data_IF_750926426717
#
_entry.id   IF_750926426717
#
_cell.length_a   1.000
_cell.length_b   1.000
_cell.length_c   1.000
_cell.angle_alpha   90.00
_cell.angle_beta   90.00
_cell.angle_gamma   90.00
#
_symmetry.space_group_name_H-M   'P 1'
#
loop_
_entity.id
_entity.type
_entity.pdbx_description
1 polymer ?
#
# COMPACT_ATOMS: atom_id res chain seq x y z
N UNK A 1 -92.75 -32.18 17.90
CA UNK A 1 -91.02 -32.12 18.29
C UNK A 1 -90.34 -32.71 17.66
N UNK A 2 -90.67 -33.26 16.52
CA UNK A 2 -89.93 -33.61 15.52
C UNK A 2 -88.95 -32.18 14.86
N UNK A 3 -90.36 -31.31 14.59
CA UNK A 3 -89.69 -29.44 13.86
C UNK A 3 -89.13 -28.55 14.60
N UNK A 4 -89.32 -28.78 16.31
CA UNK A 4 -88.61 -28.39 17.07
C UNK A 4 -87.07 -29.03 17.34
N UNK A 5 -86.88 -30.15 16.79
CA UNK A 5 -85.05 -30.37 17.24
C UNK A 5 -84.61 -30.14 16.01
N UNK A 6 -85.09 -30.22 14.78
CA UNK A 6 -84.61 -29.42 13.45
C UNK A 6 -84.80 -27.87 13.69
N UNK A 7 -85.19 -27.46 14.42
CA UNK A 7 -85.15 -25.33 14.21
C UNK A 7 -84.19 -25.28 15.36
N UNK A 8 -84.11 -25.85 16.55
CA UNK A 8 -83.08 -25.88 17.63
C UNK A 8 -81.67 -26.78 17.05
N UNK A 9 -81.42 -27.78 16.15
CA UNK A 9 -80.15 -28.06 15.04
C UNK A 9 -79.66 -26.68 14.59
N UNK A 10 -80.49 -26.23 13.45
CA UNK A 10 -80.01 -25.37 12.82
C UNK A 10 -79.71 -24.22 13.56
N UNK A 11 -80.20 -23.97 14.40
CA UNK A 11 -79.64 -22.11 15.47
C UNK A 11 -78.25 -22.89 16.06
N UNK A 12 -78.08 -23.99 16.30
CA UNK A 12 -76.84 -24.12 16.85
C UNK A 12 -76.23 -24.64 15.97
N UNK A 13 -76.48 -24.93 14.89
CA UNK A 13 -74.95 -25.10 13.50
C UNK A 13 -74.89 -23.70 13.20
N UNK A 14 -75.88 -22.41 13.55
CA UNK A 14 -75.39 -21.28 13.15
C UNK A 14 -74.66 -20.63 13.81
N UNK A 15 -75.33 -21.14 15.44
CA UNK A 15 -74.31 -20.36 16.21
C UNK A 15 -72.64 -21.18 16.78
N UNK A 16 -72.32 -22.12 16.10
CA UNK A 16 -71.63 -23.13 16.35
C UNK A 16 -70.72 -22.62 14.69
N UNK A 17 -71.24 -22.01 13.97
CA UNK A 17 -70.68 -21.41 12.66
C UNK A 17 -69.90 -19.89 13.12
N UNK A 18 -70.81 -19.50 14.18
CA UNK A 18 -70.74 -17.90 14.27
C UNK A 18 -69.55 -17.35 15.46
N UNK A 19 -69.66 -18.90 15.84
CA UNK A 19 -68.36 -19.17 17.46
C UNK A 19 -66.96 -19.30 16.58
N UNK A 20 -66.92 -19.92 15.39
CA UNK A 20 -65.78 -20.31 14.64
C UNK A 20 -65.08 -19.30 14.21
N UNK A 21 -66.18 -18.78 13.08
CA UNK A 21 -65.39 -17.06 12.73
C UNK A 21 -64.71 -16.32 13.69
N UNK A 22 -65.62 -16.56 14.86
CA UNK A 22 -65.22 -15.18 16.08
C UNK A 22 -63.97 -15.64 16.50
N UNK A 23 -63.69 -17.34 16.66
CA UNK A 23 -62.45 -17.80 17.04
C UNK A 23 -61.23 -17.48 16.01
N UNK A 24 -61.26 -17.81 14.32
CA UNK A 24 -60.41 -17.54 13.50
C UNK A 24 -60.16 -15.95 13.43
N UNK A 25 -60.87 -15.08 13.65
CA UNK A 25 -60.64 -13.86 13.74
C UNK A 25 -59.80 -13.39 15.19
N UNK A 26 -60.69 -13.97 16.09
CA UNK A 26 -59.07 -13.99 17.31
C UNK A 26 -57.69 -14.08 17.28
N UNK A 27 -58.12 -15.85 16.59
CA UNK A 27 -56.49 -16.39 16.34
C UNK A 27 -55.79 -15.11 15.18
N UNK A 28 -56.42 -14.70 14.10
CA UNK A 28 -55.45 -13.89 13.10
C UNK A 28 -55.10 -12.80 13.83
N UNK A 29 -56.32 -11.82 14.84
CA UNK A 29 -55.22 -11.15 15.44
C UNK A 29 -54.22 -10.76 16.63
N UNK A 30 -54.37 -12.21 17.68
CA UNK A 30 -53.15 -13.17 18.40
C UNK A 30 -52.10 -13.17 17.42
N UNK A 31 -51.94 -13.75 16.19
CA UNK A 31 -50.62 -13.46 15.74
C UNK A 31 -50.50 -12.77 14.28
N UNK A 32 -51.13 -11.44 13.93
CA UNK A 32 -51.17 -10.56 13.89
C UNK A 32 -50.11 -9.03 14.67
N UNK A 33 -50.75 -9.43 16.40
CA UNK A 33 -50.09 -8.82 17.09
C UNK A 33 -48.70 -9.34 17.61
N UNK A 34 -48.61 -10.77 16.95
CA UNK A 34 -47.18 -11.60 17.79
C UNK A 34 -46.28 -11.01 16.27
N UNK A 35 -46.63 -11.12 15.57
CA UNK A 35 -45.82 -10.57 14.19
C UNK A 35 -45.61 -8.87 14.36
N UNK A 36 -46.62 -8.12 14.76
CA UNK A 36 -45.88 -6.75 15.03
C UNK A 36 -45.24 -6.63 16.04
N UNK A 37 -45.54 -7.26 17.50
CA UNK A 37 -44.29 -7.37 18.28
C UNK A 37 -42.67 -8.00 18.13
N UNK A 38 -42.85 -8.57 17.17
CA UNK A 38 -41.80 -9.45 16.56
C UNK A 38 -41.07 -8.40 15.65
N UNK A 39 -41.61 -7.65 14.81
CA UNK A 39 -41.10 -6.99 13.81
C UNK A 39 -40.57 -5.19 14.45
N UNK A 40 -41.38 -4.86 15.70
CA UNK A 40 -41.16 -4.04 16.35
C UNK A 40 -39.61 -3.99 17.29
N UNK A 41 -39.73 -5.20 17.82
CA UNK A 41 -38.68 -5.96 19.16
C UNK A 41 -37.02 -5.56 17.67
N UNK A 42 -37.25 -6.42 16.26
CA UNK A 42 -36.16 -6.41 15.84
C UNK A 42 -35.89 -4.70 15.29
N UNK A 43 -37.06 -4.46 15.23
CA UNK A 43 -36.64 -2.69 14.71
C UNK A 43 -35.92 -1.50 15.56
N UNK A 44 -36.28 -2.07 16.72
CA UNK A 44 -35.66 -1.48 17.77
C UNK A 44 -34.26 -1.97 18.17
N UNK A 45 -33.85 -2.92 17.88
CA UNK A 45 -32.23 -3.82 17.61
C UNK A 45 -31.59 -3.24 16.71
N UNK A 46 -32.25 -2.78 15.73
CA UNK A 46 -32.05 -2.04 14.42
C UNK A 46 -31.30 -0.73 14.69
N UNK A 47 -32.01 -0.21 15.31
CA UNK A 47 -32.28 1.94 15.79
C UNK A 47 -31.04 1.45 16.62
N UNK A 48 -31.14 0.53 17.52
CA UNK A 48 -29.86 0.93 19.03
C UNK A 48 -28.55 0.60 18.50
N UNK A 49 -28.62 -0.69 17.18
CA UNK A 49 -27.25 -1.21 16.74
C UNK A 49 -26.53 0.24 15.61
N UNK A 50 -27.74 0.83 15.15
CA UNK A 50 -27.37 1.92 13.93
C UNK A 50 -27.23 3.15 15.05
N UNK A 51 -27.84 3.37 16.10
CA UNK A 51 -27.40 4.96 17.10
C UNK A 51 -25.78 4.86 17.50
N UNK A 52 -24.97 3.46 18.04
CA UNK A 52 -24.03 3.71 18.06
C UNK A 52 -22.85 3.71 16.91
N UNK A 53 -23.02 3.15 15.73
CA UNK A 53 -22.35 3.55 14.71
C UNK A 53 -22.65 5.24 13.76
N UNK A 54 -23.50 5.84 14.62
CA UNK A 54 -23.86 6.75 14.25
C UNK A 54 -23.25 7.76 15.13
N UNK A 55 -22.73 7.32 16.29
CA UNK A 55 -22.03 8.06 17.24
C UNK A 55 -20.71 7.78 16.74
N UNK A 56 -20.03 6.37 16.39
CA UNK A 56 -18.82 6.28 15.80
C UNK A 56 -18.38 7.07 14.33
N UNK A 57 -19.36 7.26 13.61
CA UNK A 57 -19.20 7.94 12.27
C UNK A 57 -19.11 9.49 12.65
N UNK A 58 -19.86 10.04 13.45
CA UNK A 58 -19.80 11.42 13.78
C UNK A 58 -18.52 12.03 14.94
N UNK A 59 -18.05 10.81 15.88
CA UNK A 59 -16.50 11.15 16.14
C UNK A 59 -15.49 11.22 14.53
N UNK A 60 -15.32 9.85 14.11
CA UNK A 60 -14.87 10.27 12.59
C UNK A 60 -14.55 11.23 12.06
N UNK A 61 -16.21 11.78 11.41
CA UNK A 61 -15.96 13.21 10.77
C UNK A 61 -15.10 14.48 11.00
N UNK A 62 -14.87 14.20 12.73
CA UNK A 62 -14.68 15.31 13.49
C UNK A 62 -13.11 14.95 13.30
N UNK A 63 -12.51 13.88 13.72
CA UNK A 63 -10.93 13.46 13.63
C UNK A 63 -10.52 13.46 12.02
N UNK A 64 -11.70 13.32 11.17
CA UNK A 64 -11.29 13.44 9.72
C UNK A 64 -10.68 14.71 9.51
N UNK A 65 -11.71 15.90 9.45
CA UNK A 65 -11.75 17.49 10.04
C UNK A 65 -10.26 18.01 10.35
N UNK A 66 -10.08 17.31 11.51
CA UNK A 66 -8.56 17.67 11.97
C UNK A 66 -7.87 17.37 10.96
N UNK A 67 -8.07 16.02 10.47
CA UNK A 67 -6.38 15.09 10.18
C UNK A 67 -6.02 16.22 8.28
N UNK A 68 -7.33 16.21 8.00
CA UNK A 68 -7.74 17.12 6.68
C UNK A 68 -6.62 18.24 6.52
N UNK A 69 -6.37 19.15 8.19
CA UNK A 69 -5.94 20.31 8.10
C UNK A 69 -4.06 20.25 7.71
N UNK A 70 -3.91 18.49 8.51
CA UNK A 70 -2.49 18.84 8.87
C UNK A 70 -2.02 18.44 7.64
N UNK A 71 -2.83 17.26 6.67
CA UNK A 71 -2.21 16.05 5.56
C UNK A 71 -1.33 17.08 4.79
N UNK A 72 -1.49 18.34 4.43
CA UNK A 72 -0.66 18.74 3.25
C UNK A 72 0.97 18.97 3.60
N UNK A 73 1.02 19.18 5.23
CA UNK A 73 2.19 19.04 5.48
C UNK A 73 2.42 17.48 5.75
N UNK A 74 1.78 16.61 5.68
CA UNK A 74 2.21 15.37 5.79
C UNK A 74 2.75 15.11 4.64
N UNK A 75 1.73 14.97 3.74
CA UNK A 75 2.02 14.62 2.59
C UNK A 75 3.43 15.40 1.72
N UNK A 76 4.11 16.60 2.01
CA UNK A 76 5.05 17.13 1.37
C UNK A 76 5.89 16.61 2.27
N UNK A 77 6.43 16.31 3.90
CA UNK A 77 7.49 15.81 4.41
C UNK A 77 7.74 14.86 3.50
N UNK A 78 6.50 13.56 3.33
CA UNK A 78 6.69 12.25 2.61
C UNK A 78 7.34 12.39 1.58
N UNK A 79 6.34 13.25 0.34
CA UNK A 79 6.99 13.14 -0.77
C UNK A 79 8.53 14.37 -1.16
N UNK A 80 8.96 14.96 0.09
CA UNK A 80 10.55 15.53 0.52
C UNK A 80 11.06 14.45 1.35
N UNK A 81 11.21 13.26 1.51
CA UNK A 81 11.83 12.43 1.99
C UNK A 81 11.85 11.83 0.74
N UNK A 82 11.05 11.44 -0.06
CA UNK A 82 10.87 9.54 -1.29
C UNK A 82 12.25 10.72 -2.09
N UNK A 83 11.76 12.17 -2.56
CA UNK A 83 12.50 12.91 -3.65
C UNK A 83 14.01 12.48 -2.86
N UNK A 84 14.36 12.71 -1.85
CA UNK A 84 15.81 13.68 -1.59
C UNK A 84 16.41 13.10 -0.31
N UNK A 85 15.74 11.90 -0.06
CA UNK A 85 16.77 11.82 1.55
C UNK A 85 17.42 10.22 1.06
N UNK A 86 17.05 9.66 0.06
CA UNK A 86 17.36 8.14 -0.06
C UNK A 86 19.17 7.90 -0.18
N UNK A 87 19.82 9.11 -0.71
CA UNK A 87 21.18 8.62 -0.67
C UNK A 87 22.08 8.98 0.61
N UNK A 88 21.37 9.19 1.22
CA UNK A 88 21.87 9.38 2.62
C UNK A 88 22.26 8.14 3.74
N UNK A 89 22.90 8.25 4.50
CA UNK A 89 22.91 7.59 5.94
C UNK A 89 21.73 7.78 6.82
N UNK A 90 21.45 7.09 7.63
CA UNK A 90 20.72 7.29 8.33
C UNK A 90 20.72 8.69 9.37
N UNK A 91 22.12 8.94 10.16
CA UNK A 91 22.30 10.17 10.36
C UNK A 91 21.95 11.47 10.01
N UNK A 92 22.31 11.14 8.29
CA UNK A 92 21.97 12.41 7.69
C UNK A 92 20.66 12.63 7.91
N UNK A 93 19.50 11.20 7.50
CA UNK A 93 18.57 11.43 7.08
C UNK A 93 17.84 12.24 8.28
N UNK A 94 18.40 11.93 9.70
CA UNK A 94 17.84 12.72 10.63
C UNK A 94 17.72 13.63 10.59
N UNK A 95 18.99 14.48 10.15
CA UNK A 95 19.55 15.97 10.42
C UNK A 95 18.58 16.31 9.06
N UNK A 96 18.31 16.10 8.23
CA UNK A 96 17.52 16.46 6.78
C UNK A 96 16.23 16.61 7.20
N UNK A 97 15.53 15.62 7.94
CA UNK A 97 14.45 15.29 7.82
C UNK A 97 13.60 16.79 9.08
N UNK A 98 14.64 16.00 10.59
CA UNK A 98 13.71 16.87 11.53
C UNK A 98 14.64 18.38 11.73
N UNK A 99 15.89 18.83 11.21
CA UNK A 99 16.37 19.95 11.44
C UNK A 99 16.10 20.80 10.03
N UNK A 100 16.18 20.58 9.14
CA UNK A 100 15.94 21.04 8.13
C UNK A 100 14.53 21.27 7.79
N UNK A 101 13.62 20.11 6.76
CA UNK A 101 12.30 19.86 6.44
C UNK A 101 11.29 19.97 7.51
N UNK A 102 11.34 19.54 8.99
CA UNK A 102 9.96 19.82 9.76
C UNK A 102 10.62 21.33 10.29
N UNK A 103 11.88 21.68 10.44
CA UNK A 103 11.75 23.15 10.88
C UNK A 103 11.33 24.22 9.82
N UNK A 104 11.95 23.98 8.46
CA UNK A 104 11.10 24.93 7.55
C UNK A 104 9.75 24.85 7.48
N UNK A 105 8.95 23.84 7.52
CA UNK A 105 7.69 23.66 7.96
C UNK A 105 7.09 24.72 8.97
N UNK A 106 7.42 24.21 10.29
CA UNK A 106 7.64 25.13 10.87
C UNK A 106 7.33 26.78 10.76
N UNK A 107 8.56 26.83 10.40
CA UNK A 107 9.22 28.60 9.83
C UNK A 107 8.23 29.16 9.15
N UNK A 108 7.61 28.38 8.23
CA UNK A 108 6.56 28.68 7.30
C UNK A 108 5.31 28.52 7.19
N UNK A 109 5.14 28.47 8.71
CA UNK A 109 3.68 27.87 9.42
C UNK A 109 2.88 26.55 8.52
N UNK A 110 3.50 25.42 7.90
CA UNK A 110 3.05 24.88 7.28
C UNK A 110 2.46 23.72 8.42
N UNK A 111 0.69 23.31 8.33
CA UNK A 111 0.45 22.55 9.12
C UNK A 111 1.03 21.29 9.03
N UNK A 112 1.38 20.20 9.83
CA UNK A 112 1.77 18.59 9.80
C UNK A 112 1.39 18.78 11.03
N UNK A 113 1.05 17.06 11.11
CA UNK A 113 1.14 16.38 12.27
C UNK A 113 2.15 16.31 13.80
N UNK A 114 1.87 16.84 15.40
CA UNK A 114 3.30 17.08 15.58
C UNK A 114 4.47 15.77 15.54
N UNK A 115 4.08 14.53 15.23
CA UNK A 115 4.99 13.12 15.37
C UNK A 115 4.49 12.88 14.27
N UNK A 116 4.77 14.00 12.75
CA UNK A 116 4.75 12.71 11.81
C UNK A 116 6.05 11.97 11.12
N UNK A 117 5.70 11.05 10.99
CA UNK A 117 7.04 9.93 10.67
C UNK A 117 6.31 9.54 8.55
N UNK A 118 7.19 9.92 8.45
CA UNK A 118 7.11 9.85 6.55
C UNK A 118 6.79 8.09 6.29
N UNK A 119 7.17 7.14 7.40
CA UNK A 119 6.70 5.98 6.89
C UNK A 119 5.46 5.70 7.31
N UNK A 120 4.84 6.23 7.68
CA UNK A 120 3.32 5.85 8.49
C UNK A 120 2.54 6.48 7.20
N UNK A 121 2.84 7.49 6.01
CA UNK A 121 2.01 7.97 5.42
C UNK A 121 2.46 7.20 3.72
N UNK A 122 3.74 6.31 3.99
CA UNK A 122 4.56 5.57 3.06
C UNK A 122 4.38 4.58 2.86
N UNK A 123 4.05 3.55 3.86
CA UNK A 123 3.29 2.51 3.90
C UNK A 123 2.84 1.97 5.12
N UNK A 124 2.41 0.88 5.15
CA UNK A 124 1.56 0.46 6.42
C UNK A 124 2.43 -1.16 6.91
N UNK A 125 1.82 -1.39 8.37
CA UNK A 125 2.63 -2.40 9.10
C UNK A 125 2.63 -4.39 8.53
N UNK A 126 1.60 -3.96 7.57
CA UNK A 126 1.28 -4.96 6.87
C UNK A 126 2.39 -5.44 5.41
N UNK A 127 2.37 -4.15 4.58
CA UNK A 127 3.46 -3.88 3.69
C UNK A 127 4.63 -4.55 4.11
N UNK A 128 5.29 -3.88 5.35
CA UNK A 128 6.72 -3.94 5.81
C UNK A 128 6.59 -5.64 6.18
N UNK A 129 5.95 -5.91 6.82
CA UNK A 129 5.98 -7.48 7.20
C UNK A 129 5.82 -8.43 5.92
N UNK A 130 5.55 -7.80 4.96
CA UNK A 130 5.93 -8.70 3.43
C UNK A 130 7.22 -8.48 2.68
N UNK A 131 7.89 -7.33 3.02
CA UNK A 131 8.80 -6.62 2.43
C UNK A 131 9.96 -7.94 3.56
N UNK A 132 9.65 -8.21 4.70
CA UNK A 132 11.03 -9.15 5.53
C UNK A 132 10.34 -10.73 5.26
N UNK A 133 9.46 -10.92 4.73
CA UNK A 133 8.85 -12.26 4.44
C UNK A 133 9.56 -12.36 2.85
N UNK A 134 10.14 -11.35 2.18
CA UNK A 134 10.56 -11.16 0.83
C UNK A 134 11.82 -11.04 1.27
N UNK A 135 12.33 -10.96 2.40
CA UNK A 135 14.27 -11.09 2.59
C UNK A 135 14.47 -9.87 2.99
N UNK A 136 13.87 -8.86 3.22
CA UNK A 136 14.22 -7.44 3.51
C UNK A 136 14.45 -7.47 4.79
N UNK A 137 15.88 -6.54 5.10
CA UNK A 137 16.21 -6.64 6.50
C UNK A 137 15.60 -5.80 7.39
N UNK A 138 14.70 -6.02 8.88
CA UNK A 138 13.78 -5.40 9.56
C UNK A 138 14.34 -4.10 10.36
N UNK A 139 15.59 -3.72 10.19
CA UNK A 139 15.94 -2.42 10.36
C UNK A 139 15.47 -1.57 9.91
N UNK A 140 15.39 -0.28 10.03
CA UNK A 140 14.57 0.81 10.25
C UNK A 140 15.16 1.43 8.46
N UNK A 141 16.07 1.83 8.58
CA UNK A 141 16.61 2.19 6.97
C UNK A 141 16.16 1.30 5.73
N UNK A 142 16.15 -0.31 6.57
CA UNK A 142 15.66 -1.21 4.95
C UNK A 142 14.51 -0.92 4.93
N UNK A 143 13.86 -0.54 5.60
CA UNK A 143 12.50 -0.14 5.56
C UNK A 143 12.32 1.18 5.08
N UNK A 144 12.66 2.28 5.33
CA UNK A 144 13.11 3.50 4.81
C UNK A 144 13.51 3.14 3.22
N UNK A 145 14.32 2.75 3.06
CA UNK A 145 14.93 2.30 1.58
C UNK A 145 13.67 1.72 0.95
N UNK A 146 12.59 0.50 1.46
CA UNK A 146 11.90 0.14 1.06
C UNK A 146 10.84 0.90 -0.08
N UNK A 147 10.45 1.71 1.34
CA UNK A 147 9.55 2.90 1.11
C UNK A 147 9.61 3.98 -0.17
N UNK A 148 10.89 4.00 0.16
CA UNK A 148 11.81 5.10 -0.91
C UNK A 148 11.19 4.55 -2.53
N UNK A 149 11.83 3.00 -2.34
CA UNK A 149 11.87 2.64 -3.96
C UNK A 149 10.31 2.10 -4.24
N UNK A 150 9.39 1.71 -3.23
CA UNK A 150 8.27 1.77 -4.32
C UNK A 150 7.37 2.47 -4.40
N UNK A 151 7.57 3.90 -3.82
CA UNK A 151 6.78 5.24 -4.25
C UNK A 151 7.53 6.09 -4.70
N UNK A 152 8.42 5.97 -5.79
CA UNK A 152 9.41 6.45 -6.39
C UNK A 152 8.54 6.98 -7.69
N UNK A 153 8.65 7.57 -8.54
CA UNK A 153 8.07 7.88 -9.72
C UNK A 153 9.55 7.68 -10.65
N UNK A 154 10.64 7.89 -10.09
CA UNK A 154 12.08 7.61 -10.85
C UNK A 154 12.51 5.99 -10.91
N UNK A 155 13.14 5.90 -11.51
CA UNK A 155 13.63 4.46 -11.80
C UNK A 155 14.63 4.08 -10.61
N UNK A 156 14.73 2.97 -9.67
CA UNK A 156 15.77 3.33 -9.23
C UNK A 156 17.38 2.60 -8.94
N UNK A 157 18.32 3.47 -8.68
CA UNK A 157 19.60 3.23 -8.80
C UNK A 157 19.88 2.87 -7.57
N UNK A 158 20.09 1.99 -6.81
CA UNK A 158 20.45 1.06 -5.40
C UNK A 158 22.02 1.10 -5.51
N UNK A 159 22.73 1.94 -4.47
CA UNK A 159 23.72 1.50 -3.49
C UNK A 159 24.01 0.60 -2.78
N UNK A 160 24.18 -1.01 -3.16
CA UNK A 160 24.37 -2.42 -2.40
C UNK A 160 25.49 -3.20 -2.34
N UNK A 161 26.59 -2.84 -1.70
CA UNK A 161 27.61 -3.76 -1.87
C UNK A 161 27.61 -4.69 -1.12
N UNK A 162 26.47 -4.72 0.06
CA UNK A 162 26.14 -6.05 0.64
C UNK A 162 25.32 -7.03 0.09
N UNK A 163 24.37 -6.61 -0.79
CA UNK A 163 23.45 -7.98 -1.77
C UNK A 163 22.14 -7.37 -0.90
N UNK A 164 21.67 -6.63 -0.25
CA UNK A 164 20.69 -7.25 0.78
C UNK A 164 19.16 -6.33 -0.10
N UNK A 165 19.65 -5.44 -0.83
CA UNK A 165 18.45 -4.89 -1.74
C UNK A 165 18.13 -5.34 -2.78
N UNK A 166 19.17 -5.99 -3.49
CA UNK A 166 18.85 -6.70 -4.40
C UNK A 166 18.37 -8.10 -4.49
N UNK A 167 18.46 -8.90 -3.43
CA UNK A 167 17.83 -9.90 -2.82
C UNK A 167 16.86 -9.55 -2.46
N UNK A 168 16.37 -8.87 -1.52
CA UNK A 168 14.78 -8.41 -1.67
C UNK A 168 14.06 -8.89 -3.17
N UNK A 169 14.00 -7.48 -4.32
CA UNK A 169 13.85 -7.23 -4.71
C UNK A 169 13.78 -8.38 -5.98
N UNK A 170 15.12 -9.55 -5.84
CA UNK A 170 14.78 -10.56 -7.04
C UNK A 170 13.86 -11.96 -6.03
N UNK A 171 13.44 -11.40 -4.84
CA UNK A 171 12.32 -12.07 -4.15
C UNK A 171 11.20 -11.58 -4.53
N UNK A 172 10.95 -10.35 -4.38
CA UNK A 172 9.55 -9.48 -4.46
C UNK A 172 8.88 -9.70 -6.36
N UNK A 173 10.22 -9.32 -6.97
CA UNK A 173 9.85 -9.52 -8.32
C UNK A 173 9.56 -11.30 -9.17
N UNK A 174 9.91 -12.22 -8.50
CA UNK A 174 9.75 -13.40 -8.75
C UNK A 174 9.02 -14.22 -9.53
N UNK A 175 7.42 -13.50 -9.19
CA UNK A 175 6.70 -13.62 -9.92
C UNK A 175 6.12 -12.65 -11.56
N UNK A 176 7.19 -11.71 -11.34
CA UNK A 176 7.22 -10.75 -12.31
C UNK A 176 7.59 -10.88 -13.89
N UNK A 177 8.21 -12.30 -13.79
CA UNK A 177 9.39 -12.62 -14.63
C UNK A 177 10.85 -11.89 -14.93
N UNK A 178 11.07 -11.12 -13.58
CA UNK A 178 12.18 -10.54 -13.98
C UNK A 178 13.61 -10.55 -14.83
N UNK A 179 14.37 -9.75 -15.61
CA UNK A 179 15.02 -9.96 -16.39
C UNK A 179 15.99 -9.36 -15.81
N UNK A 180 17.37 -10.32 -15.18
CA UNK A 180 18.62 -9.54 -14.61
C UNK A 180 20.11 -9.80 -15.70
N UNK A 181 20.14 -8.73 -16.16
CA UNK A 181 21.25 -8.40 -16.58
C UNK A 181 22.47 -7.58 -16.40
N UNK A 182 23.87 -7.56 -16.95
CA UNK A 182 25.34 -6.45 -16.76
C UNK A 182 24.99 -5.74 -18.38
N UNK A 183 25.93 -5.01 -17.77
CA UNK A 183 26.23 -3.63 -19.19
C UNK A 183 27.26 -4.73 -19.70
N UNK A 184 28.38 -5.42 -19.23
CA UNK A 184 29.04 -5.89 -19.91
C UNK A 184 28.34 -7.34 -21.11
N UNK A 185 26.92 -7.55 -20.67
CA UNK A 185 26.28 -8.90 -21.54
C UNK A 185 26.26 -8.18 -22.95
N UNK A 186 26.90 -8.51 -24.09
CA UNK A 186 26.37 -8.40 -25.66
C UNK A 186 24.92 -8.28 -26.20
N UNK A 187 24.14 -9.35 -25.16
CA UNK A 187 22.58 -9.34 -25.08
C UNK A 187 21.77 -8.22 -24.51
N UNK A 188 22.34 -7.75 -23.46
CA UNK A 188 21.46 -7.16 -22.65
C UNK A 188 20.76 -5.69 -23.53
N UNK A 189 21.25 -4.97 -24.49
CA UNK A 189 20.04 -4.43 -24.96
C UNK A 189 18.76 -4.59 -26.23
N UNK A 190 19.47 -5.94 -26.42
CA UNK A 190 18.17 -7.04 -26.85
C UNK A 190 17.32 -7.45 -25.66
N UNK A 191 17.62 -7.40 -24.26
CA UNK A 191 16.73 -8.01 -23.16
C UNK A 191 15.75 -6.93 -22.89
N UNK A 192 16.79 -5.95 -22.92
CA UNK A 192 16.00 -4.55 -22.52
C UNK A 192 14.89 -3.98 -23.43
N UNK A 193 15.09 -4.40 -24.75
CA UNK A 193 14.31 -4.02 -25.69
C UNK A 193 13.02 -4.83 -25.54
N UNK A 194 13.18 -6.21 -25.60
CA UNK A 194 12.04 -7.10 -25.49
C UNK A 194 10.80 -7.07 -24.03
N UNK A 195 11.86 -6.78 -22.85
CA UNK A 195 11.37 -6.31 -21.94
C UNK A 195 10.21 -5.13 -21.95
N UNK A 196 10.76 -3.73 -22.52
CA UNK A 196 10.23 -3.07 -22.39
C UNK A 196 8.77 -2.87 -22.91
N UNK A 197 8.94 -4.08 -24.01
CA UNK A 197 7.65 -4.41 -24.53
C UNK A 197 6.65 -5.00 -24.13
N UNK A 198 7.23 -5.83 -23.41
CA UNK A 198 6.42 -6.91 -22.80
C UNK A 198 5.94 -7.04 -21.33
N UNK A 199 6.99 -5.25 -20.72
CA UNK A 199 6.76 -5.52 -19.40
C UNK A 199 6.84 -5.78 -18.29
N UNK A 200 8.47 -6.64 -18.64
CA UNK A 200 8.94 -7.19 -17.89
C UNK A 200 9.90 -6.53 -16.68
N UNK A 201 9.34 -6.51 -15.36
CA UNK A 201 11.06 -5.54 -15.02
C UNK A 201 12.34 -6.29 -15.45
N UNK A 202 13.27 -5.01 -15.53
CA UNK A 202 14.99 -5.54 -15.42
C UNK A 202 15.60 -5.05 -14.37
N UNK A 203 16.51 -5.75 -14.35
CA UNK A 203 17.56 -5.43 -13.29
C UNK A 203 19.01 -4.97 -13.60
N UNK A 204 19.74 -4.55 -14.21
CA UNK A 204 21.13 -4.08 -14.35
C UNK A 204 22.45 -4.05 -13.02
N UNK A 205 22.65 -5.01 -12.73
CA UNK A 205 23.10 -5.89 -12.20
C UNK A 205 24.75 -4.99 -12.08
N UNK A 206 25.92 -4.68 -11.25
CA UNK A 206 27.06 -3.84 -11.08
C UNK A 206 27.62 -3.17 -11.69
N UNK A 207 26.83 -1.93 -11.74
CA UNK A 207 27.46 -0.75 -12.46
C UNK A 207 28.77 -0.05 -11.94
N UNK A 208 29.43 0.59 -12.71
CA UNK A 208 30.19 1.43 -12.43
C UNK A 208 30.02 2.60 -12.30
N UNK A 209 30.69 3.52 -12.28
CA UNK A 209 30.64 5.13 -11.90
C UNK A 209 29.86 5.93 -13.39
N UNK A 210 30.26 5.02 -14.52
CA UNK A 210 29.65 5.51 -15.61
C UNK A 210 28.69 4.35 -16.12
N UNK A 211 27.69 4.90 -16.68
CA UNK A 211 26.16 3.94 -17.43
C UNK A 211 26.51 4.72 -18.82
N UNK A 212 26.17 3.39 -19.43
CA UNK A 212 26.24 3.54 -20.98
C UNK A 212 24.88 4.75 -21.43
N UNK A 213 25.55 5.10 -22.12
CA UNK A 213 24.40 6.21 -22.79
C UNK A 213 23.70 5.58 -23.94
N UNK A 214 23.42 4.34 -24.39
CA UNK A 214 22.08 3.58 -24.83
C UNK A 214 21.42 3.45 -23.71
N UNK A 215 21.37 3.29 -22.74
CA UNK A 215 20.03 3.52 -21.92
C UNK A 215 19.59 4.70 -21.26
N UNK A 216 20.49 5.74 -21.43
CA UNK A 216 19.89 6.65 -20.98
C UNK A 216 18.29 6.98 -21.29
N UNK A 217 17.74 7.33 -22.56
CA UNK A 217 16.98 7.37 -22.73
C UNK A 217 15.82 6.50 -22.00
N UNK A 218 16.46 5.45 -21.55
CA UNK A 218 15.13 4.53 -20.74
C UNK A 218 15.17 4.91 -19.35
N UNK A 219 15.98 5.27 -18.88
CA UNK A 219 16.44 5.71 -17.45
C UNK A 219 15.64 7.63 -17.06
N UNK A 220 15.90 7.51 -18.09
CA UNK A 220 15.93 9.30 -17.98
C UNK A 220 14.38 9.52 -17.96
N UNK A 221 13.17 8.31 -18.87
CA UNK A 221 12.05 8.22 -19.19
C UNK A 221 12.19 8.85 -20.12
N UNK A 222 13.09 9.15 -21.28
CA UNK A 222 12.22 10.03 -22.39
C UNK A 222 11.42 9.75 -23.36
N UNK A 223 9.92 9.79 -22.77
CA UNK A 223 8.78 9.07 -23.38
C UNK A 223 8.59 9.93 -24.35
N UNK A 224 8.19 9.68 -25.56
CA UNK A 224 7.40 10.10 -26.59
C UNK A 224 5.69 9.23 -26.53
N UNK A 225 5.17 10.59 -26.39
CA UNK A 225 3.52 10.39 -26.40
C UNK A 225 2.94 10.27 -28.13
N UNK A 226 2.63 9.34 -28.49
CA UNK A 226 1.71 9.29 -29.82
C UNK A 226 0.68 8.48 -29.53
N UNK A 227 -0.73 9.64 -29.32
CA UNK A 227 -1.80 9.19 -29.45
C UNK A 227 -2.06 8.93 -28.13
N UNK A 228 -2.61 7.54 -27.81
CA UNK A 228 -2.79 6.60 -26.25
C UNK A 228 -1.52 6.00 -25.97
N UNK A 229 -0.63 5.59 -26.78
CA UNK A 229 0.65 4.73 -26.48
C UNK A 229 2.13 5.76 -26.55
N UNK A 230 2.45 5.28 -25.31
CA UNK A 230 4.05 5.72 -24.99
C UNK A 230 4.83 4.97 -25.80
N UNK A 231 5.88 6.05 -25.98
CA UNK A 231 6.94 5.07 -27.06
C UNK A 231 8.70 5.69 -26.23
N UNK A 232 9.66 4.92 -26.10
CA UNK A 232 11.07 5.40 -25.80
C UNK A 232 11.51 4.90 -26.97
N UNK A 233 12.69 5.71 -27.38
CA UNK A 233 14.00 5.78 -28.57
C UNK A 233 15.11 5.20 -27.87
N UNK A 234 15.89 4.25 -28.22
CA UNK A 234 16.61 3.32 -27.43
C UNK A 234 17.68 3.25 -29.10
N UNK A 235 18.65 3.83 -29.16
CA UNK A 235 19.11 4.01 -30.63
C UNK A 235 18.29 4.29 -31.65
N UNK A 236 18.27 3.60 -32.84
CA UNK A 236 17.47 4.01 -34.12
C UNK A 236 16.34 3.27 -33.96
N UNK A 237 15.81 2.48 -32.64
CA UNK A 237 14.35 2.08 -32.41
C UNK A 237 13.37 2.79 -31.65
N UNK A 238 12.26 2.92 -32.29
CA UNK A 238 10.99 3.40 -31.12
C UNK A 238 10.70 1.86 -30.70
N UNK A 239 10.44 1.93 -29.43
CA UNK A 239 10.07 0.65 -28.60
C UNK A 239 8.61 1.18 -27.90
N UNK A 240 7.77 0.43 -27.79
CA UNK A 240 6.62 0.46 -27.12
C UNK A 240 6.59 0.34 -25.88
N UNK A 241 6.38 1.43 -24.83
CA UNK A 241 6.86 1.53 -23.45
C UNK A 241 5.36 0.74 -22.62
N UNK A 242 5.63 -0.45 -22.15
CA UNK A 242 4.62 -1.02 -21.19
C UNK A 242 4.38 -0.51 -19.72
N UNK A 243 2.95 -0.02 -19.65
CA UNK A 243 3.30 0.31 -18.31
C UNK A 243 3.69 -0.30 -17.02
N UNK A 244 3.96 -1.58 -17.73
CA UNK A 244 4.31 -2.33 -15.94
C UNK A 244 5.80 -2.53 -16.26
N UNK A 245 6.54 -1.87 -17.23
CA UNK A 245 7.94 -2.45 -17.20
C UNK A 245 8.60 -1.27 -16.24
N UNK A 246 9.51 -1.84 -15.18
CA UNK A 246 10.42 -1.12 -14.63
C UNK A 246 11.56 -1.43 -14.22
N UNK A 247 12.99 -0.38 -14.56
CA UNK A 247 13.96 -0.74 -14.11
C UNK A 247 14.55 -0.29 -12.54
N UNK A 248 15.36 -1.47 -12.08
CA UNK A 248 16.52 -1.43 -11.35
C UNK A 248 17.37 -1.40 -11.83
N UNK A 249 18.55 -0.37 -11.14
CA UNK A 249 19.36 0.16 -11.37
C UNK A 249 20.38 -0.36 -10.30
N UNK A 250 21.87 -0.98 -10.07
CA UNK A 250 22.45 -1.68 -9.24
C UNK A 250 24.00 -1.54 -9.17
N UNK A 251 24.71 -0.86 -7.75
CA UNK A 251 25.90 -1.06 -7.96
C UNK A 251 26.66 -1.61 -6.80
N UNK A 252 27.57 -2.18 -6.95
CA UNK A 252 28.16 -2.46 -5.39
C UNK A 252 29.33 -1.68 -4.64
N UNK A 253 29.47 -0.13 -5.81
CA UNK A 253 30.38 0.95 -5.32
C UNK A 253 30.12 1.18 -3.69
N UNK A 254 30.59 1.53 -3.01
CA UNK A 254 30.31 2.00 -1.67
C UNK A 254 29.91 3.43 -1.51
N UNK A 255 30.67 3.82 -2.40
CA UNK A 255 30.57 5.69 -2.92
C UNK A 255 30.77 5.70 -4.26
N UNK A 256 29.52 5.55 -4.63
CA UNK A 256 30.01 5.59 -6.36
C UNK A 256 29.46 7.56 -6.40
N UNK A 257 30.35 7.78 -7.75
CA UNK A 257 30.33 9.32 -7.84
C UNK A 257 29.72 9.25 -9.38
N UNK A 258 28.35 9.38 -8.98
CA UNK A 258 27.27 9.92 -10.59
C UNK A 258 27.26 11.04 -10.95
N UNK A 259 27.22 11.83 -11.85
CA UNK A 259 26.71 12.59 -12.91
C UNK A 259 25.63 13.05 -12.18
N UNK A 260 25.73 14.70 -11.77
CA UNK A 260 24.51 15.10 -11.14
C UNK A 260 23.03 15.06 -11.83
N UNK A 261 22.90 15.31 -13.82
CA UNK A 261 22.24 14.10 -14.94
C UNK A 261 21.35 13.08 -14.31
N UNK A 262 22.33 12.20 -13.80
CA UNK A 262 22.28 10.57 -13.40
C UNK A 262 21.37 10.83 -11.82
N UNK A 263 21.76 11.35 -11.26
CA UNK A 263 21.21 11.92 -9.58
C UNK A 263 19.53 12.34 -9.76
N UNK A 264 19.62 12.89 -11.11
CA UNK A 264 18.33 14.01 -11.34
C UNK A 264 16.85 13.02 -11.85
N UNK A 265 17.37 12.09 -12.84
CA UNK A 265 16.99 11.22 -13.69
C UNK A 265 16.82 9.76 -12.41
N UNK A 266 17.54 9.36 -11.97
CA UNK A 266 17.51 8.13 -11.04
C UNK A 266 17.02 8.48 -9.49
N UNK A 267 16.33 7.89 -8.98
CA UNK A 267 16.45 7.54 -7.30
C UNK A 267 17.65 6.60 -6.72
N UNK A 268 18.48 7.83 -6.50
CA UNK A 268 19.81 7.14 -5.71
C UNK A 268 18.87 6.27 -4.08
N UNK A 269 19.26 5.29 -4.62
CA UNK A 269 18.91 4.74 -2.69
C UNK A 269 20.43 3.96 -2.33
N UNK A 270 20.45 4.28 -0.80
CA UNK A 270 21.56 3.70 -0.05
C UNK A 270 21.46 2.54 1.06
N UNK A 271 21.38 1.44 -0.07
CA UNK A 271 21.41 0.39 0.95
C UNK A 271 22.32 -0.46 1.60
N UNK A 272 23.97 0.41 1.51
CA UNK A 272 24.76 0.46 2.66
C UNK A 272 24.14 0.67 3.78
N UNK A 273 24.69 -1.13 4.50
CA UNK A 273 24.37 -1.32 5.61
C UNK A 273 25.63 -0.35 7.08
N UNK A 274 24.53 0.33 7.99
CA UNK A 274 25.21 1.17 8.83
C UNK A 274 25.77 -0.07 10.44
N UNK A 275 26.53 0.38 11.20
CA UNK A 275 26.51 -0.32 12.69
C UNK A 275 25.53 -0.52 13.56
N UNK A 276 24.79 0.41 13.48
CA UNK A 276 23.60 0.15 14.09
C UNK A 276 22.64 -0.48 13.81
N UNK A 277 22.69 -0.37 12.22
CA UNK A 277 21.44 -1.89 11.18
C UNK A 277 21.71 -2.82 11.55
N UNK A 278 22.97 -2.75 11.72
CA UNK A 278 23.63 -4.75 11.74
C UNK A 278 23.57 -5.08 13.02
N UNK A 279 23.93 -4.28 14.09
CA UNK A 279 23.38 -4.43 15.34
C UNK A 279 21.67 -4.97 15.20
N UNK A 280 20.68 -4.32 14.95
CA UNK A 280 19.51 -4.39 14.67
C UNK A 280 19.49 -5.80 14.13
N UNK A 281 19.97 -6.08 12.92
CA UNK A 281 19.71 -6.84 12.31
C UNK A 281 20.39 -8.35 12.90
N UNK A 282 21.38 -8.50 13.67
CA UNK A 282 21.90 -9.14 14.29
C UNK A 282 21.12 -9.28 15.92
N UNK A 283 20.50 -8.75 16.59
CA UNK A 283 19.55 -8.90 17.27
C UNK A 283 18.40 -9.85 17.11
N UNK A 284 17.80 -9.31 16.09
CA UNK A 284 16.65 -9.69 15.25
C UNK A 284 16.90 -11.23 15.10
N UNK A 285 17.80 -11.72 14.60
CA UNK A 285 18.40 -13.13 14.33
C UNK A 285 18.36 -13.89 15.39
N UNK A 286 19.24 -13.21 16.94
CA UNK A 286 19.14 -13.88 18.16
C UNK A 286 18.41 -14.03 18.26
N UNK A 287 17.18 -13.03 18.58
CA UNK A 287 15.72 -12.95 18.81
C UNK A 287 14.94 -14.34 18.22
N UNK A 288 15.20 -14.12 17.07
CA UNK A 288 14.61 -15.87 16.12
C UNK A 288 15.25 -16.86 16.79
N UNK A 289 15.84 -17.14 17.01
CA UNK A 289 17.11 -17.89 17.09
C UNK A 289 16.69 -18.66 18.63
N UNK A 290 16.94 -17.83 19.39
CA UNK A 290 16.79 -18.00 20.94
C UNK A 290 15.26 -17.72 21.46
N UNK A 291 14.61 -17.42 20.86
CA UNK A 291 13.07 -17.10 21.50
C UNK A 291 12.13 -16.75 20.07
N UNK A 292 11.98 -17.91 19.72
CA UNK A 292 10.88 -17.98 18.61
C UNK A 292 9.45 -17.37 18.47
N UNK A 293 9.16 -17.72 19.94
CA UNK A 293 7.90 -17.07 20.97
C UNK A 293 7.56 -15.72 20.58
N UNK A 294 8.83 -14.62 20.28
CA UNK A 294 8.97 -13.37 20.13
C UNK A 294 9.05 -12.94 18.89
N UNK A 295 9.35 -13.61 17.84
CA UNK A 295 9.82 -13.80 16.68
C UNK A 295 8.91 -12.88 15.74
#
# INVERSE_FOLDING_TARGET
MAALVAELQARLDILMKTYQEAMDKKQAAEDEALRCETRLSRANRLVAALGSEKGRWSDAIVQFTEDMKVVHGDVLLASSFVSYVGPFNKAFRDIIVNENFVKFFKDNQIPMSPACDPLLILTDEATVASWNNEKLPSDRVSTENGAILTNSDRYSLIIDPQLQGITWLKEREKTSDMKVTRLSNPKMVKILEAAIEAGNPVMIENLDNSIDAVIQPVYARAVIKRGKNKYIKMGDKELQLNPNFNLYLHTKLQNPHYPPEIQAECALINFTVTESGLEDQLLALVVKKERPDLA
#
